data_IF_931838091438
#
_entry.id   IF_931838091438
#
_cell.length_a   1.000
_cell.length_b   1.000
_cell.length_c   1.000
_cell.angle_alpha   90.00
_cell.angle_beta   90.00
_cell.angle_gamma   90.00
#
_symmetry.space_group_name_H-M   'P 1'
#
loop_
_entity.id
_entity.type
_entity.pdbx_description
1 polymer ?
#
# COMPACT_ATOMS: atom_id res chain seq x y z
N UNK A 1 -17.63 3.88 -18.23
CA UNK A 1 -17.49 2.77 -17.31
C UNK A 1 -18.37 2.26 -16.63
N UNK A 2 -18.61 1.19 -16.26
CA UNK A 2 -19.71 0.86 -15.42
C UNK A 2 -18.57 1.07 -13.71
N UNK A 3 -19.05 1.35 -12.77
CA UNK A 3 -18.12 1.60 -11.43
C UNK A 3 -17.51 0.07 -10.95
N UNK A 4 -18.67 -0.66 -11.04
CA UNK A 4 -18.94 -2.37 -10.80
C UNK A 4 -17.64 -2.88 -11.14
N UNK A 5 -17.69 -2.72 -12.55
CA UNK A 5 -15.98 -3.33 -13.05
C UNK A 5 -14.94 -3.20 -12.61
N UNK A 6 -14.36 -2.25 -11.90
CA UNK A 6 -12.88 -1.68 -11.80
C UNK A 6 -13.18 -1.86 -10.37
N UNK A 7 -14.13 -1.95 -9.45
CA UNK A 7 -14.25 -2.84 -8.15
C UNK A 7 -14.06 -4.11 -8.16
N UNK A 8 -14.70 -4.73 -9.23
CA UNK A 8 -15.20 -6.34 -8.99
C UNK A 8 -12.89 -6.44 -9.69
N UNK A 9 -12.82 -6.03 -10.72
CA UNK A 9 -11.24 -5.62 -11.00
C UNK A 9 -10.38 -6.15 -9.76
N UNK A 10 -10.56 -5.14 -9.26
CA UNK A 10 -9.58 -4.74 -7.71
C UNK A 10 -9.61 -6.00 -7.13
N UNK A 11 -11.13 -6.63 -6.60
CA UNK A 11 -11.54 -7.82 -5.89
C UNK A 11 -10.71 -9.03 -6.55
N UNK A 12 -10.38 -9.30 -7.50
CA UNK A 12 -10.08 -10.21 -8.57
C UNK A 12 -8.47 -10.24 -8.53
N UNK A 13 -7.93 -9.12 -8.67
CA UNK A 13 -6.44 -8.89 -8.17
C UNK A 13 -5.50 -8.71 -6.85
N UNK A 14 -6.91 -8.52 -6.03
CA UNK A 14 -6.63 -9.04 -4.50
C UNK A 14 -6.87 -10.30 -3.69
N UNK A 15 -7.53 -11.21 -5.06
CA UNK A 15 -8.18 -12.97 -4.57
C UNK A 15 -8.80 -12.62 -3.46
N UNK A 16 -9.90 -11.68 -3.35
CA UNK A 16 -10.72 -11.21 -2.44
C UNK A 16 -12.21 -11.57 -3.21
N UNK A 17 -13.16 -12.98 -2.31
CA UNK A 17 -14.23 -12.93 -2.40
C UNK A 17 -15.68 -11.59 -2.30
N UNK A 18 -16.26 -11.44 -3.18
CA UNK A 18 -17.33 -10.13 -2.88
C UNK A 18 -17.68 -10.30 -1.68
N UNK A 19 -18.11 -11.01 -1.18
CA UNK A 19 -18.87 -10.95 0.61
C UNK A 19 -17.40 -10.62 1.61
N UNK A 20 -16.43 -9.96 1.01
CA UNK A 20 -15.08 -9.84 1.58
C UNK A 20 -15.15 -8.41 2.49
N UNK A 21 -14.87 -8.60 3.92
CA UNK A 21 -14.57 -7.21 4.36
C UNK A 21 -13.58 -5.98 4.25
N UNK A 22 -13.73 -4.76 4.71
CA UNK A 22 -12.11 -4.53 4.76
C UNK A 22 -10.90 -5.07 5.68
N UNK A 23 -11.14 -5.80 6.47
CA UNK A 23 -10.58 -6.18 7.08
C UNK A 23 -9.89 -7.60 6.08
N UNK A 24 -10.41 -8.44 5.31
CA UNK A 24 -9.77 -8.95 4.59
C UNK A 24 -9.47 -8.49 3.51
N UNK A 25 -9.91 -7.83 2.77
CA UNK A 25 -8.50 -6.52 2.26
C UNK A 25 -7.26 -6.53 2.08
N UNK A 26 -7.37 -5.80 3.31
CA UNK A 26 -6.01 -5.59 4.57
C UNK A 26 -5.35 -6.53 4.33
N UNK A 27 -5.72 -7.83 4.89
CA UNK A 27 -5.00 -8.88 4.62
C UNK A 27 -4.11 -9.65 3.67
N UNK A 28 -5.29 -9.85 2.65
CA UNK A 28 -4.70 -10.37 1.35
C UNK A 28 -3.82 -9.08 0.66
N UNK A 29 -3.71 -7.78 1.39
CA UNK A 29 -2.81 -6.77 0.67
C UNK A 29 -1.97 -7.35 1.30
N UNK A 30 -1.57 -7.29 2.97
CA UNK A 30 -0.34 -7.47 3.27
C UNK A 30 0.42 -8.33 3.35
N UNK A 31 -0.94 -10.04 2.50
CA UNK A 31 0.42 -11.15 2.18
C UNK A 31 0.81 -10.89 0.87
N UNK A 32 0.31 -10.19 -0.44
CA UNK A 32 0.75 -10.20 -1.71
C UNK A 32 2.01 -9.22 -1.61
N UNK A 33 1.61 -8.03 -0.53
CA UNK A 33 3.03 -7.38 -0.14
C UNK A 33 4.14 -7.77 0.24
N UNK A 34 4.11 -8.74 1.09
CA UNK A 34 5.40 -9.73 1.20
C UNK A 34 5.46 -10.62 0.21
N UNK A 35 4.89 -10.93 -0.73
CA UNK A 35 5.10 -11.95 -1.84
C UNK A 35 6.15 -11.01 -2.96
N UNK A 36 5.70 -10.10 -2.93
CA UNK A 36 6.47 -9.08 -4.14
C UNK A 36 7.47 -8.14 -3.23
N UNK A 37 7.72 -8.11 -2.14
CA UNK A 37 8.39 -7.45 -1.77
C UNK A 37 10.11 -8.08 -2.22
N UNK A 38 10.71 -6.91 -2.68
CA UNK A 38 12.37 -7.39 -3.32
C UNK A 38 13.24 -7.88 -2.34
N UNK A 39 13.11 -7.48 -0.91
CA UNK A 39 13.99 -8.73 -0.35
C UNK A 39 13.71 -10.29 -0.92
N UNK A 40 12.28 -10.25 -0.66
CA UNK A 40 12.14 -11.77 -1.53
C UNK A 40 11.97 -12.24 -2.61
N UNK A 41 12.09 -11.01 -3.29
CA UNK A 41 11.41 -10.44 -4.74
C UNK A 41 12.29 -9.89 -5.69
N UNK A 42 13.76 -9.99 -5.81
CA UNK A 42 14.41 -9.29 -6.97
C UNK A 42 13.92 -9.12 -8.12
N UNK A 43 12.83 -9.22 -8.69
CA UNK A 43 12.13 -9.22 -10.24
C UNK A 43 11.82 -7.82 -10.00
N UNK A 44 12.06 -7.12 -11.22
CA UNK A 44 11.69 -6.26 -11.80
C UNK A 44 9.96 -5.97 -12.01
N UNK A 45 9.77 -6.63 -12.16
CA UNK A 45 8.24 -7.17 -12.80
C UNK A 45 7.39 -7.01 -11.47
N UNK A 46 7.95 -7.04 -10.00
CA UNK A 46 7.57 -7.13 -8.75
C UNK A 46 6.85 -5.67 -8.09
N UNK A 47 7.73 -4.62 -8.57
CA UNK A 47 7.40 -3.28 -8.65
C UNK A 47 6.04 -3.19 -9.36
N UNK A 48 6.34 -3.86 -10.43
CA UNK A 48 4.69 -3.52 -11.51
C UNK A 48 3.56 -3.86 -10.79
N UNK A 49 2.98 -4.72 -10.38
CA UNK A 49 2.45 -6.01 -9.97
C UNK A 49 2.06 -5.15 -8.42
N UNK A 50 2.76 -4.47 -7.41
CA UNK A 50 2.90 -4.22 -6.29
C UNK A 50 1.96 -2.84 -6.81
N UNK A 51 2.43 -2.08 -7.85
CA UNK A 51 1.41 -0.71 -8.12
C UNK A 51 0.49 -1.06 -8.25
N UNK A 52 0.05 -2.52 -9.53
CA UNK A 52 -1.59 -2.66 -9.64
C UNK A 52 -2.34 -3.29 -8.50
N UNK A 53 -1.52 -3.80 -7.30
CA UNK A 53 -2.27 -3.96 -5.97
C UNK A 53 -2.53 -2.70 -5.12
N UNK A 54 -1.76 -1.93 -5.01
CA UNK A 54 -1.99 -0.28 -4.53
C UNK A 54 -2.85 0.24 -5.36
N UNK A 55 -2.99 0.17 -6.50
CA UNK A 55 -4.20 0.88 -7.17
C UNK A 55 -5.68 0.48 -7.09
N UNK A 56 -5.56 -1.06 -7.17
CA UNK A 56 -7.15 -1.70 -6.86
C UNK A 56 -7.43 -1.86 -5.67
N UNK A 57 -6.38 -1.89 -4.25
CA UNK A 57 -6.57 -1.75 -2.80
C UNK A 57 -7.46 -0.41 -2.55
N UNK A 58 -6.36 0.67 -3.20
CA UNK A 58 -6.99 1.77 -2.64
C UNK A 58 -8.56 2.55 -3.23
N UNK A 59 -8.56 2.35 -4.63
CA UNK A 59 -10.14 1.84 -5.09
C UNK A 59 -11.29 0.64 -4.31
N UNK A 60 -10.84 -0.03 -3.88
CA UNK A 60 -11.49 -0.63 -3.44
C UNK A 60 -11.86 0.03 -1.91
N UNK A 61 -11.02 0.39 -0.98
CA UNK A 61 -10.99 0.92 0.29
C UNK A 61 -12.13 2.26 -0.31
N UNK A 62 -11.74 3.22 -1.04
CA UNK A 62 -12.59 4.29 -1.18
C UNK A 62 -14.38 4.30 -1.48
N UNK A 63 -14.45 2.99 -3.08
CA UNK A 63 -15.70 2.59 -3.37
C UNK A 63 -16.40 1.84 -2.58
N UNK A 64 -15.64 0.67 -2.16
CA UNK A 64 -16.54 -0.30 -1.39
C UNK A 64 -16.65 0.11 0.01
N UNK A 65 -15.78 0.66 0.66
CA UNK A 65 -15.72 0.75 2.11
C UNK A 65 -16.03 1.93 2.27
N UNK A 66 -15.88 2.85 1.54
CA UNK A 66 -15.29 4.50 2.51
C UNK A 66 -14.54 5.08 3.29
N UNK A 67 -13.66 4.03 3.34
CA UNK A 67 -12.07 4.30 3.99
C UNK A 67 -11.68 5.21 3.09
N UNK A 68 -11.21 6.80 3.16
CA UNK A 68 -10.54 7.41 2.70
C UNK A 68 -9.08 7.50 2.97
N UNK A 69 -8.38 7.35 3.72
CA UNK A 69 -7.10 6.96 4.53
C UNK A 69 -6.97 5.57 4.98
N UNK A 70 -6.37 4.33 3.67
CA UNK A 70 -6.59 2.86 4.34
C UNK A 70 -5.24 2.80 4.42
N UNK A 71 -4.19 3.82 4.64
CA UNK A 71 -2.77 3.86 4.72
C UNK A 71 -2.16 4.10 5.68
N UNK A 72 -2.24 4.54 6.95
CA UNK A 72 -2.12 4.55 7.92
C UNK A 72 -1.82 3.61 8.83
N UNK A 73 -2.84 2.73 8.80
CA UNK A 73 -2.79 0.96 9.18
C UNK A 73 -1.89 0.21 8.99
N UNK A 74 -1.44 0.68 7.35
CA UNK A 74 -0.62 -0.12 6.39
C UNK A 74 0.87 0.49 7.10
N UNK A 75 1.44 1.56 6.59
CA UNK A 75 2.24 2.22 7.24
C UNK A 75 2.91 1.98 8.63
N UNK A 76 2.07 1.83 9.57
CA UNK A 76 2.39 1.48 11.37
C UNK A 76 2.42 -0.26 10.87
N UNK A 77 2.03 -1.33 10.59
CA UNK A 77 1.82 -2.57 10.35
C UNK A 77 3.16 -2.58 9.55
N UNK A 78 3.76 -2.36 8.49
CA UNK A 78 5.00 -2.25 7.42
C UNK A 78 6.37 -1.97 8.49
N UNK A 79 6.27 -0.19 8.99
CA UNK A 79 6.96 0.27 10.05
C UNK A 79 7.45 -0.91 11.15
N UNK A 80 6.50 -1.82 11.78
CA UNK A 80 6.91 -2.74 12.98
C UNK A 80 7.65 -3.81 12.49
N UNK A 81 7.24 -4.16 10.97
CA UNK A 81 7.57 -5.37 10.99
C UNK A 81 9.10 -5.37 10.29
N UNK A 82 9.07 -4.44 9.18
CA UNK A 82 10.62 -4.31 8.32
C UNK A 82 11.43 -3.08 8.90
N UNK A 83 11.02 -2.26 9.58
CA UNK A 83 11.44 -1.25 10.16
C UNK A 83 11.45 0.27 8.79
N UNK A 84 12.32 0.72 8.86
CA UNK A 84 12.67 1.87 8.14
C UNK A 84 13.11 1.82 6.90
N UNK A 85 12.57 0.94 5.94
CA UNK A 85 13.04 0.43 4.65
C UNK A 85 13.14 1.49 3.60
N UNK A 86 14.08 2.09 2.79
CA UNK A 86 14.53 2.50 1.75
C UNK A 86 14.29 2.56 0.54
N UNK A 87 13.55 1.66 0.26
CA UNK A 87 12.75 0.63 -1.24
C UNK A 87 11.34 0.85 -1.01
N UNK A 88 10.89 0.92 -0.33
CA UNK A 88 9.38 1.08 0.51
C UNK A 88 8.76 2.15 1.27
N UNK A 89 9.61 2.98 1.80
CA UNK A 89 9.57 3.97 2.89
C UNK A 89 8.91 5.33 2.01
N UNK A 90 7.35 5.17 1.86
CA UNK A 90 6.41 6.57 1.53
C UNK A 90 6.48 6.52 0.24
N UNK A 91 5.72 5.58 -0.35
CA UNK A 91 5.53 6.09 -1.47
C UNK A 91 3.87 5.96 -2.19
N UNK A 92 3.31 6.96 -1.99
CA UNK A 92 2.05 7.47 -2.58
C UNK A 92 2.44 7.59 -3.93
N UNK A 93 2.23 7.62 -4.68
CA UNK A 93 2.11 8.66 -6.24
C UNK A 93 1.43 9.46 -6.33
N UNK A 94 1.95 10.28 -5.45
CA UNK A 94 1.07 11.83 -5.40
C UNK A 94 1.96 12.65 -6.54
N UNK A 95 0.95 12.84 -8.01
CA UNK A 95 1.43 13.67 -8.77
C UNK A 95 1.55 14.93 -8.59
N UNK A 96 1.15 15.57 -7.12
CA UNK A 96 1.17 16.88 -6.31
C UNK A 96 1.04 17.37 -4.79
N UNK A 97 1.47 16.32 -3.88
CA UNK A 97 1.63 16.57 -2.86
C UNK A 97 3.16 16.37 -1.99
N UNK A 98 4.10 17.40 -1.81
CA UNK A 98 5.07 17.48 -1.25
C UNK A 98 5.13 16.37 -0.08
N UNK A 99 6.23 15.84 0.04
CA UNK A 99 6.30 14.81 1.37
C UNK A 99 6.22 16.34 2.64
N UNK A 100 5.48 15.41 4.03
CA UNK A 100 5.46 15.61 5.27
C UNK A 100 6.50 16.30 5.68
N UNK A 101 7.11 17.89 5.23
CA UNK A 101 8.30 17.96 6.02
C UNK A 101 8.29 17.54 8.18
N UNK A 102 8.60 16.79 8.46
CA UNK A 102 8.65 16.73 9.75
C UNK A 102 9.76 15.17 9.51
N UNK A 103 10.76 15.20 9.62
CA UNK A 103 11.78 14.91 10.46
C UNK A 103 13.30 15.26 10.31
N UNK A 104 13.39 16.38 10.01
CA UNK A 104 14.46 16.99 10.84
C UNK A 104 14.41 17.39 12.13
N UNK A 105 14.89 15.97 12.54
CA UNK A 105 15.76 16.34 14.00
C UNK A 105 17.57 16.09 14.16
N UNK A 106 17.41 17.39 14.12
CA UNK A 106 19.04 17.88 14.41
C UNK A 106 20.10 16.94 13.97
N UNK A 107 20.82 17.39 13.40
CA UNK A 107 22.60 16.78 13.63
C UNK A 107 23.21 18.55 14.51
N UNK A 108 23.10 18.18 15.63
CA UNK A 108 23.81 18.83 16.52
C UNK A 108 24.62 17.83 17.38
N UNK A 109 25.35 17.47 17.98
CA UNK A 109 26.61 17.99 18.37
C UNK A 109 27.96 17.23 18.66
N UNK A 110 29.14 16.95 17.46
CA UNK A 110 30.28 17.55 17.95
C UNK A 110 30.48 17.55 19.86
N UNK A 111 31.50 17.02 19.96
CA UNK A 111 32.02 17.08 21.42
C UNK A 111 32.45 16.07 22.21
#
# INVERSE_FOLDING_TARGET
MNRNYEVDSARQLLGISRQATAEDAKKSFRDLAKLWHPDVNKNETAHAKMQALNKAYSLLMKEEFGILDPWEDYNRWWWRQYGNDPIWGNYYPEENSEPPERMKKVADKSG
#
